data_IF_820490280395
#
_entry.id   IF_820490280395
#
_cell.length_a   1.000
_cell.length_b   1.000
_cell.length_c   1.000
_cell.angle_alpha   90.00
_cell.angle_beta   90.00
_cell.angle_gamma   90.00
#
_symmetry.space_group_name_H-M   'P 1'
#
loop_
_entity.id
_entity.type
_entity.pdbx_description
1 polymer ?
#
# COMPACT_ATOMS: atom_id res chain seq x y z
N UNK A 1 -11.95 39.68 -27.74
CA UNK A 1 -11.86 40.03 -26.55
C UNK A 1 -12.04 39.19 -25.81
N UNK A 2 -11.14 38.79 -24.86
CA UNK A 2 -11.26 37.53 -23.78
C UNK A 2 -11.43 37.94 -22.63
N UNK A 3 -12.48 37.82 -22.13
CA UNK A 3 -12.98 37.91 -20.82
C UNK A 3 -12.68 36.51 -19.90
N UNK A 4 -11.15 36.38 -19.29
CA UNK A 4 -11.22 35.12 -17.71
C UNK A 4 -11.61 35.86 -16.46
N UNK A 5 -12.94 34.99 -16.11
CA UNK A 5 -13.45 35.87 -14.76
C UNK A 5 -12.56 34.70 -13.99
N UNK A 6 -11.52 35.30 -12.71
CA UNK A 6 -11.10 34.60 -11.83
C UNK A 6 -12.22 34.61 -10.57
N UNK A 7 -12.75 33.42 -10.25
CA UNK A 7 -13.52 33.44 -8.75
C UNK A 7 -12.91 33.19 -7.77
N UNK A 8 -12.79 34.04 -7.16
CA UNK A 8 -11.81 34.10 -6.23
C UNK A 8 -12.97 33.36 -4.97
N UNK A 9 -12.58 32.81 -4.34
CA UNK A 9 -13.95 31.86 -3.59
C UNK A 9 -13.44 32.61 -1.91
N UNK A 10 -13.68 33.71 -1.55
CA UNK A 10 -13.65 34.23 -0.17
C UNK A 10 -14.48 33.48 0.86
N UNK A 11 -13.71 32.63 1.76
CA UNK A 11 -14.69 32.22 2.44
C UNK A 11 -14.61 33.30 3.51
N UNK A 12 -16.14 33.92 4.19
CA UNK A 12 -15.49 34.64 5.48
C UNK A 12 -15.80 33.56 6.58
N UNK A 13 -14.38 33.43 7.56
CA UNK A 13 -14.56 32.72 8.87
C UNK A 13 -15.35 34.09 10.24
N UNK A 14 -16.42 33.59 10.01
CA UNK A 14 -17.69 34.18 11.36
C UNK A 14 -16.64 33.74 12.59
N UNK A 15 -16.17 34.56 13.27
CA UNK A 15 -15.45 34.74 14.27
C UNK A 15 -16.58 35.28 15.74
N UNK A 16 -17.62 34.05 16.03
CA UNK A 16 -18.49 34.63 16.84
C UNK A 16 -18.56 33.63 18.55
N UNK A 17 -18.16 33.67 19.22
CA UNK A 17 -18.71 33.01 20.44
C UNK A 17 -17.87 33.02 21.41
N UNK A 18 -17.19 34.08 22.43
CA UNK A 18 -16.95 33.80 23.73
C UNK A 18 -17.70 33.09 24.72
N UNK A 19 -17.49 31.57 24.86
CA UNK A 19 -17.10 31.08 26.01
C UNK A 19 -15.86 31.07 26.30
N UNK A 20 -15.70 31.42 27.72
CA UNK A 20 -14.69 30.66 28.43
C UNK A 20 -14.78 29.44 28.64
N UNK A 21 -15.24 28.44 28.02
CA UNK A 21 -14.93 26.76 28.97
C UNK A 21 -13.17 26.86 29.40
N UNK A 22 -13.50 25.75 30.31
CA UNK A 22 -11.81 25.17 30.86
C UNK A 22 -11.32 25.65 29.85
N UNK A 23 -9.73 26.42 29.64
CA UNK A 23 -8.94 26.13 28.46
C UNK A 23 -8.30 25.08 29.13
N UNK A 24 -8.89 24.16 27.81
CA UNK A 24 -8.01 22.29 27.95
C UNK A 24 -6.40 22.80 28.27
N UNK A 25 -5.38 21.97 29.19
CA UNK A 25 -4.54 22.29 28.92
C UNK A 25 -3.90 21.63 27.27
N UNK A 26 -2.35 22.21 26.45
CA UNK A 26 -2.89 21.58 25.04
C UNK A 26 -2.24 20.64 25.39
N UNK A 27 -2.95 19.71 24.13
CA UNK A 27 -2.77 18.29 24.25
C UNK A 27 -1.66 18.07 24.46
N UNK A 28 -0.47 16.94 25.22
CA UNK A 28 0.57 16.78 25.39
C UNK A 28 1.10 15.63 24.62
N UNK A 29 0.31 15.00 23.75
CA UNK A 29 0.11 13.76 22.52
C UNK A 29 0.25 14.24 20.90
N UNK A 30 1.25 14.14 20.67
CA UNK A 30 2.00 14.32 19.32
C UNK A 30 2.19 13.13 18.42
N UNK A 31 1.46 13.11 17.32
CA UNK A 31 1.76 11.94 15.92
C UNK A 31 2.15 12.61 15.06
N UNK A 32 3.45 12.45 14.73
CA UNK A 32 4.07 12.59 13.45
C UNK A 32 4.42 11.57 12.03
N UNK A 33 3.92 11.95 11.51
CA UNK A 33 4.14 10.67 9.99
C UNK A 33 4.71 11.04 8.94
N UNK A 34 5.64 10.91 8.89
CA UNK A 34 6.89 11.25 7.61
C UNK A 34 6.21 9.63 6.84
N UNK A 35 5.24 10.10 5.53
CA UNK A 35 4.82 9.76 4.52
C UNK A 35 5.99 9.36 3.53
N UNK A 36 5.96 8.13 2.68
CA UNK A 36 6.91 7.89 1.34
C UNK A 36 6.92 9.08 0.62
N UNK A 37 7.99 9.08 -0.02
CA UNK A 37 8.68 10.21 -1.19
C UNK A 37 8.06 10.26 -1.67
N UNK A 38 7.23 9.31 -2.45
CA UNK A 38 6.24 9.46 -3.79
C UNK A 38 5.15 10.10 -2.98
N UNK A 39 4.43 10.52 -2.19
CA UNK A 39 3.54 11.51 -1.28
C UNK A 39 2.16 10.90 -1.64
N UNK A 40 1.16 11.72 -1.63
CA UNK A 40 -0.12 11.69 -1.80
C UNK A 40 -0.81 11.35 -3.01
N UNK A 41 -2.00 10.88 -3.50
CA UNK A 41 -2.69 10.78 -4.50
C UNK A 41 -2.35 9.51 -4.87
N UNK A 42 -1.90 8.55 -4.71
CA UNK A 42 -1.50 6.97 -5.19
C UNK A 42 -2.93 6.10 -5.37
N UNK A 43 -3.60 6.51 -4.58
CA UNK A 43 -5.56 5.92 -4.91
C UNK A 43 -4.40 4.42 -4.24
N UNK A 44 -3.95 4.44 -3.09
CA UNK A 44 -3.32 2.97 -2.90
C UNK A 44 -2.59 3.05 -1.55
N UNK A 45 -1.58 2.94 -1.44
CA UNK A 45 -0.92 2.39 -0.47
C UNK A 45 -0.75 3.11 0.49
N UNK A 46 0.07 4.74 0.84
CA UNK A 46 -0.25 6.20 1.08
C UNK A 46 -1.43 6.94 1.41
N UNK A 47 -2.68 6.76 0.28
CA UNK A 47 -4.07 7.01 0.51
C UNK A 47 -4.47 6.12 1.61
N UNK A 48 -4.71 4.86 1.68
CA UNK A 48 -4.75 3.99 2.26
C UNK A 48 -3.96 4.52 3.90
N UNK A 49 -3.28 4.38 3.95
CA UNK A 49 -2.37 4.99 5.29
C UNK A 49 -3.06 5.82 6.11
N UNK A 50 -3.10 6.83 5.60
CA UNK A 50 -3.28 8.23 5.56
C UNK A 50 -4.48 8.68 6.00
N UNK A 51 -5.95 7.90 5.20
CA UNK A 51 -6.98 7.61 5.66
C UNK A 51 -7.39 7.13 7.04
N UNK A 52 -6.54 5.93 7.00
CA UNK A 52 -6.50 5.49 8.58
C UNK A 52 -5.69 6.56 9.52
N UNK A 53 -5.14 7.16 9.74
CA UNK A 53 -4.51 7.88 10.10
C UNK A 53 -5.48 9.39 10.71
N UNK A 54 -6.13 9.73 9.40
CA UNK A 54 -7.00 10.82 9.67
C UNK A 54 -7.61 10.29 10.46
N UNK A 55 -8.25 9.39 10.30
CA UNK A 55 -9.82 8.54 10.88
C UNK A 55 -9.87 8.55 12.52
N UNK A 56 -8.16 7.90 12.95
CA UNK A 56 -7.99 7.96 14.08
C UNK A 56 -7.65 9.34 14.62
N UNK A 57 -7.23 10.14 14.22
CA UNK A 57 -6.89 11.88 14.86
C UNK A 57 -8.28 12.10 14.65
N UNK A 58 -9.42 12.39 13.84
CA UNK A 58 -11.08 12.33 14.16
C UNK A 58 -11.49 12.29 15.33
N UNK A 59 -11.12 10.66 15.69
CA UNK A 59 -11.65 10.24 16.46
C UNK A 59 -10.88 10.49 18.09
N UNK A 60 -10.03 11.15 17.77
CA UNK A 60 -9.12 11.55 19.49
C UNK A 60 -8.30 13.04 19.06
N UNK A 61 -9.42 13.81 19.19
CA UNK A 61 -8.93 15.41 18.99
C UNK A 61 -8.07 15.95 20.18
N UNK A 62 -7.36 15.42 20.55
CA UNK A 62 -6.73 15.75 21.98
C UNK A 62 -5.25 15.35 21.33
N UNK A 63 -4.67 14.36 19.95
CA UNK A 63 -3.72 14.20 19.31
C UNK A 63 -3.63 15.22 18.44
N UNK A 64 -2.28 16.26 18.60
CA UNK A 64 -1.88 16.53 17.18
C UNK A 64 -1.01 16.05 16.15
N UNK A 65 -1.65 16.17 15.51
CA UNK A 65 -1.02 16.02 14.46
C UNK A 65 -0.37 16.20 13.38
N UNK A 66 0.72 15.54 12.87
CA UNK A 66 2.26 16.29 12.10
C UNK A 66 2.69 15.70 10.83
N UNK A 67 1.59 15.77 9.62
CA UNK A 67 2.11 15.12 8.41
C UNK A 67 2.68 15.71 7.88
N UNK A 68 4.39 14.97 7.51
CA UNK A 68 5.76 15.48 6.63
C UNK A 68 5.88 14.21 5.48
N UNK A 69 6.17 14.91 4.33
CA UNK A 69 6.32 14.36 3.34
C UNK A 69 8.37 14.99 2.86
N UNK A 70 9.04 13.69 3.46
CA UNK A 70 10.45 14.60 2.69
C UNK A 70 10.79 14.62 1.89
N UNK A 71 11.75 15.26 1.14
CA UNK A 71 12.05 15.05 -0.37
C UNK A 71 12.76 14.36 -0.58
N UNK A 72 13.23 13.70 0.31
CA UNK A 72 14.56 12.28 -0.20
C UNK A 72 14.78 11.87 0.96
N UNK A 73 15.63 10.41 1.15
CA UNK A 73 15.78 9.90 2.04
C UNK A 73 16.62 10.59 3.04
N UNK A 74 17.60 11.82 2.43
CA UNK A 74 18.22 12.33 3.38
C UNK A 74 18.38 13.42 3.72
N UNK A 75 17.11 13.98 3.24
CA UNK A 75 15.82 15.10 4.28
C UNK A 75 14.90 14.35 5.19
N UNK A 76 14.78 13.08 5.26
CA UNK A 76 14.14 12.18 5.89
C UNK A 76 15.10 11.74 7.06
N UNK A 77 16.20 11.69 6.94
CA UNK A 77 17.15 11.36 8.17
C UNK A 77 17.58 12.42 8.28
N UNK A 78 17.69 13.74 8.29
CA UNK A 78 17.86 14.77 8.94
C UNK A 78 16.89 15.17 9.77
N UNK A 79 15.31 15.33 9.62
CA UNK A 79 14.08 15.34 9.97
C UNK A 79 13.87 14.50 11.31
N UNK A 80 14.41 13.02 11.06
CA UNK A 80 14.27 12.15 11.90
C UNK A 80 15.46 12.33 12.84
N UNK A 81 17.02 12.68 13.06
CA UNK A 81 18.04 12.98 13.90
C UNK A 81 17.06 14.11 14.81
N UNK A 82 16.42 15.13 14.14
CA UNK A 82 15.97 16.30 14.73
C UNK A 82 14.76 16.02 15.91
N UNK A 83 14.20 15.14 15.12
CA UNK A 83 12.81 14.25 16.11
C UNK A 83 13.12 13.49 17.18
N UNK A 84 14.36 12.99 17.26
CA UNK A 84 15.25 11.70 18.09
C UNK A 84 15.68 12.68 19.25
N UNK A 85 16.20 13.80 18.75
CA UNK A 85 17.15 14.88 19.65
C UNK A 85 15.92 15.85 20.46
N UNK A 86 15.16 15.75 20.13
CA UNK A 86 14.08 17.05 21.12
C UNK A 86 13.38 16.41 21.99
N UNK A 87 13.55 17.12 23.41
CA UNK A 87 13.36 16.65 24.50
C UNK A 87 11.70 16.79 24.56
N UNK A 88 10.73 16.52 24.12
CA UNK A 88 9.45 17.19 23.99
C UNK A 88 9.30 16.86 25.28
N UNK A 89 7.75 17.59 25.90
CA UNK A 89 7.42 17.46 26.91
C UNK A 89 5.96 17.00 26.93
N UNK A 90 5.99 15.55 26.51
CA UNK A 90 5.02 14.90 26.22
C UNK A 90 5.20 13.32 25.98
N UNK A 91 3.68 12.30 25.83
CA UNK A 91 3.76 11.42 24.98
C UNK A 91 3.40 11.22 23.42
N UNK A 92 4.72 10.69 22.43
CA UNK A 92 5.20 11.19 21.11
C UNK A 92 5.35 9.98 20.48
N UNK A 93 5.03 10.23 19.43
CA UNK A 93 5.11 8.91 18.57
C UNK A 93 4.90 9.65 16.80
N UNK A 94 6.19 8.90 16.57
CA UNK A 94 6.29 8.94 15.33
C UNK A 94 6.41 8.05 14.41
N UNK A 95 5.95 8.02 13.25
CA UNK A 95 5.61 6.65 12.09
C UNK A 95 5.84 7.07 10.82
N UNK A 96 7.04 6.01 10.46
CA UNK A 96 8.00 6.04 9.51
C UNK A 96 7.38 5.11 8.27
N UNK A 97 6.38 5.92 7.63
CA UNK A 97 5.41 4.86 6.70
C UNK A 97 6.01 4.41 5.53
N UNK A 98 7.00 3.93 5.55
CA UNK A 98 7.97 3.13 4.39
C UNK A 98 8.92 2.81 4.81
N UNK A 99 9.17 1.37 4.34
CA UNK A 99 10.75 0.75 4.49
C UNK A 99 11.83 1.44 3.96
N UNK A 100 11.26 2.38 3.20
CA UNK A 100 12.68 2.80 2.34
C UNK A 100 13.21 3.80 3.46
N UNK A 101 12.67 4.01 4.82
CA UNK A 101 13.60 4.47 6.07
C UNK A 101 14.06 3.57 6.50
N UNK A 102 14.45 2.70 6.43
CA UNK A 102 15.04 1.31 7.19
C UNK A 102 16.48 1.82 6.98
N UNK A 103 17.18 2.17 5.92
CA UNK A 103 18.70 3.02 6.21
C UNK A 103 18.67 3.88 6.88
N UNK A 104 18.11 5.00 7.22
CA UNK A 104 18.36 6.12 8.26
C UNK A 104 17.33 5.68 9.54
N UNK A 105 17.00 4.95 10.22
CA UNK A 105 16.58 4.16 11.35
C UNK A 105 17.68 3.19 12.01
N UNK A 106 18.07 2.57 11.31
CA UNK A 106 19.40 1.72 11.28
C UNK A 106 20.52 2.05 12.09
N UNK A 107 20.98 1.30 13.11
CA UNK A 107 21.82 2.21 14.28
C UNK A 107 21.27 2.94 14.91
N UNK A 108 20.31 4.05 14.99
CA UNK A 108 19.49 4.97 15.29
C UNK A 108 18.74 4.70 17.13
N UNK A 109 19.65 5.41 17.99
CA UNK A 109 19.01 4.81 19.65
C UNK A 109 17.48 5.26 19.72
N UNK A 110 16.66 4.34 20.54
CA UNK A 110 15.56 4.87 21.43
C UNK A 110 15.45 6.25 21.85
N UNK A 111 14.74 6.75 21.22
CA UNK A 111 13.92 8.50 21.76
C UNK A 111 13.93 7.72 23.19
N UNK A 112 14.50 9.05 23.39
CA UNK A 112 14.89 9.53 24.94
C UNK A 112 12.93 9.68 26.05
N UNK A 113 12.30 10.29 24.85
CA UNK A 113 10.71 10.37 25.10
C UNK A 113 10.06 10.23 24.23
N UNK A 114 8.79 9.51 23.79
CA UNK A 114 8.15 8.72 22.62
C UNK A 114 8.43 7.35 22.35
N UNK A 115 7.94 7.17 20.93
CA UNK A 115 7.96 5.76 20.17
C UNK A 115 8.67 6.11 18.62
N UNK A 116 8.80 5.45 18.02
CA UNK A 116 9.49 5.21 16.98
C UNK A 116 8.48 3.99 16.13
N UNK A 117 8.08 3.89 15.48
CA UNK A 117 7.11 3.01 14.33
C UNK A 117 7.82 2.99 13.08
N UNK A 118 8.44 1.70 12.32
CA UNK A 118 8.57 1.77 10.80
C UNK A 118 7.54 1.07 10.51
N UNK A 119 6.77 0.92 9.58
CA UNK A 119 5.90 0.16 8.32
C UNK A 119 6.58 -0.76 7.50
N UNK A 120 6.04 -2.01 7.39
CA UNK A 120 6.59 -2.83 5.69
C UNK A 120 7.89 -3.54 5.87
N UNK A 121 8.67 -3.63 7.04
CA UNK A 121 9.66 -3.86 7.10
C UNK A 121 10.02 -5.56 8.22
N UNK A 122 10.47 -6.55 7.62
CA UNK A 122 11.23 -7.30 8.55
C UNK A 122 12.58 -7.28 9.22
N UNK A 123 12.98 -5.85 9.21
CA UNK A 123 13.94 -5.84 10.24
C UNK A 123 13.52 -5.84 12.01
N UNK A 124 13.93 -5.53 12.60
CA UNK A 124 13.96 -5.41 13.70
C UNK A 124 14.89 -4.12 14.49
N UNK A 125 14.57 -3.67 14.73
CA UNK A 125 15.31 -1.91 15.02
C UNK A 125 15.04 -1.80 16.47
N UNK A 126 16.69 -2.11 17.17
CA UNK A 126 16.32 -1.96 19.15
C UNK A 126 16.25 -0.89 19.03
N UNK A 127 14.98 -0.72 20.20
CA UNK A 127 14.39 0.22 20.70
C UNK A 127 13.28 1.19 19.97
N UNK A 128 13.10 0.46 19.09
CA UNK A 128 11.91 0.91 17.78
C UNK A 128 10.82 -0.31 17.41
N UNK A 129 9.70 0.22 17.23
CA UNK A 129 9.01 -0.99 16.95
C UNK A 129 8.59 -1.10 15.22
N UNK A 130 8.81 -2.48 14.71
CA UNK A 130 8.34 -2.78 13.56
C UNK A 130 7.19 -3.72 12.65
N UNK A 131 6.68 -3.34 12.10
CA UNK A 131 5.74 -4.90 11.60
C UNK A 131 5.95 -4.50 9.97
N UNK A 132 5.62 -6.08 9.43
CA UNK A 132 4.82 -6.12 7.92
C UNK A 132 3.71 -6.82 7.52
N UNK A 133 3.46 -6.50 6.74
CA UNK A 133 2.00 -7.36 6.23
C UNK A 133 2.81 -7.72 5.66
N UNK A 134 2.59 -9.20 5.71
CA UNK A 134 3.21 -10.38 4.16
C UNK A 134 2.45 -10.52 2.95
N UNK A 135 2.86 -10.68 2.19
CA UNK A 135 1.74 -10.71 0.80
C UNK A 135 1.94 -12.38 0.15
N UNK A 136 3.07 -12.57 0.73
CA UNK A 136 3.07 -14.40 -0.06
C UNK A 136 1.56 -14.65 -0.42
N UNK A 137 1.16 -15.39 0.49
CA UNK A 137 0.04 -15.74 0.40
C UNK A 137 -1.68 -15.51 0.00
N UNK A 138 -1.53 -14.28 -0.04
CA UNK A 138 -2.87 -13.20 -0.47
C UNK A 138 -2.51 -13.67 -2.10
N UNK A 139 -0.66 -13.33 -2.36
CA UNK A 139 -0.17 -13.21 -3.91
C UNK A 139 -0.43 -14.56 -4.52
N UNK A 140 -0.22 -15.26 -3.67
CA UNK A 140 -0.65 -17.02 -4.28
C UNK A 140 -1.90 -17.12 -4.40
N UNK A 141 -2.70 -16.91 -3.79
CA UNK A 141 -4.11 -17.22 -4.00
C UNK A 141 -4.69 -16.38 -5.22
N UNK A 142 -4.00 -14.97 -5.97
CA UNK A 142 -4.38 -14.41 -6.75
C UNK A 142 -3.79 -15.23 -7.89
N UNK A 143 -2.59 -15.53 -7.78
CA UNK A 143 -2.20 -16.23 -8.69
C UNK A 143 -3.09 -17.46 -9.53
N UNK A 144 -3.42 -18.12 -8.39
CA UNK A 144 -4.25 -19.29 -8.29
C UNK A 144 -5.67 -19.23 -8.96
N UNK A 145 -6.19 -18.31 -8.19
CA UNK A 145 -7.21 -17.57 -9.16
C UNK A 145 -7.16 -17.05 -10.53
N UNK A 146 -6.19 -16.86 -11.43
CA UNK A 146 -5.65 -16.47 -11.77
C UNK A 146 -5.68 -17.71 -13.16
N UNK A 147 -5.35 -18.56 -13.16
CA UNK A 147 -5.77 -19.92 -13.47
C UNK A 147 -5.69 -19.44 -15.46
N UNK A 148 -6.79 -19.48 -15.65
CA UNK A 148 -7.43 -19.28 -17.30
C UNK A 148 -6.53 -18.25 -17.86
N UNK A 149 -6.01 -17.29 -17.15
CA UNK A 149 -5.26 -15.93 -17.84
C UNK A 149 -3.65 -16.65 -18.32
N UNK A 150 -3.28 -15.67 -19.57
CA UNK A 150 -1.40 -15.37 -19.10
C UNK A 150 -1.53 -14.15 -17.92
N UNK A 151 -0.73 -14.86 -17.09
CA UNK A 151 -0.33 -13.53 -15.81
C UNK A 151 0.87 -12.72 -16.81
N UNK A 152 0.79 -11.45 -15.77
CA UNK A 152 1.63 -10.64 -16.52
C UNK A 152 2.04 -10.08 -15.29
N UNK A 153 3.07 -10.14 -14.11
CA UNK A 153 3.69 -9.29 -13.03
C UNK A 153 3.86 -8.37 -13.20
N UNK A 154 3.61 -7.41 -12.84
CA UNK A 154 3.89 -5.84 -13.90
C UNK A 154 4.68 -4.88 -12.14
N UNK A 155 6.04 -4.82 -12.07
CA UNK A 155 6.74 -4.06 -11.30
C UNK A 155 6.70 -2.87 -11.60
N UNK A 156 6.69 -2.06 -10.78
CA UNK A 156 7.49 -0.61 -10.41
C UNK A 156 8.60 -0.71 -10.80
N UNK A 157 9.46 -1.25 -10.18
CA UNK A 157 11.34 -1.56 -9.80
C UNK A 157 11.26 -2.90 -9.67
N UNK A 158 12.20 -3.68 -10.27
CA UNK A 158 13.26 -4.55 -9.27
C UNK A 158 14.25 -4.32 -7.95
N UNK A 159 14.03 -5.45 -7.15
CA UNK A 159 15.04 -5.50 -6.23
C UNK A 159 14.22 -4.70 -4.96
N UNK A 160 12.93 -4.85 -4.73
CA UNK A 160 12.30 -3.96 -3.57
C UNK A 160 12.12 -5.45 -3.01
N UNK A 161 11.99 -5.99 -1.91
CA UNK A 161 11.49 -6.98 -1.44
C UNK A 161 9.78 -7.61 -1.04
N UNK A 162 9.12 -6.31 -0.92
CA UNK A 162 7.97 -7.17 -0.97
C UNK A 162 7.37 -6.81 -2.22
N UNK A 163 7.74 -6.21 -3.37
CA UNK A 163 7.49 -6.63 -4.74
C UNK A 163 7.95 -7.76 -5.09
N UNK A 164 9.05 -8.62 -5.04
CA UNK A 164 9.53 -9.99 -5.07
C UNK A 164 9.06 -10.61 -4.43
N UNK A 165 8.46 -10.44 -3.23
CA UNK A 165 7.53 -11.47 -2.56
C UNK A 165 6.31 -11.55 -2.98
N UNK A 166 5.80 -10.47 -3.49
CA UNK A 166 4.50 -11.01 -4.20
C UNK A 166 4.30 -11.17 -5.71
N UNK A 167 5.65 -10.36 -6.31
CA UNK A 167 6.00 -11.19 -7.14
C UNK A 167 5.98 -12.58 -7.28
N UNK A 168 6.37 -13.30 -5.98
CA UNK A 168 7.22 -14.65 -6.27
C UNK A 168 5.52 -15.51 -5.76
N UNK A 169 5.58 -15.02 -4.79
CA UNK A 169 3.79 -15.12 -4.73
C UNK A 169 2.73 -15.89 -5.54
N UNK A 170 2.83 -14.92 -6.49
CA UNK A 170 2.02 -14.67 -7.50
C UNK A 170 2.22 -16.11 -8.65
N UNK A 171 3.06 -15.99 -9.23
CA UNK A 171 4.20 -16.93 -10.06
C UNK A 171 3.60 -18.26 -9.58
N UNK A 172 4.12 -18.43 -8.25
CA UNK A 172 3.74 -19.87 -7.52
C UNK A 172 2.64 -19.98 -7.52
N UNK A 173 1.27 -19.26 -7.51
CA UNK A 173 0.58 -20.16 -6.83
C UNK A 173 -0.32 -19.76 -8.57
N UNK A 174 0.26 -19.46 -9.67
CA UNK A 174 -0.66 -19.74 -10.84
C UNK A 174 -0.15 -21.19 -11.62
N UNK A 175 1.77 -21.29 -11.55
CA UNK A 175 2.11 -22.33 -11.90
C UNK A 175 1.24 -23.54 -11.02
N UNK A 176 0.96 -23.34 -9.76
CA UNK A 176 0.35 -24.59 -9.21
C UNK A 176 -0.64 -25.37 -9.71
N UNK A 177 -1.55 -24.75 -10.59
CA UNK A 177 -2.86 -24.87 -10.92
C UNK A 177 -3.66 -24.45 -12.75
N UNK A 178 -2.06 -24.20 -13.23
CA UNK A 178 -2.51 -23.89 -14.77
C UNK A 178 -0.86 -23.91 -15.49
N UNK A 179 -1.08 -24.16 -16.62
CA UNK A 179 -0.42 -24.41 -17.93
C UNK A 179 -0.16 -22.99 -18.53
N UNK A 180 -0.73 -22.24 -18.03
CA UNK A 180 -0.43 -20.83 -18.36
C UNK A 180 0.70 -19.80 -18.32
N UNK A 181 1.60 -19.67 -18.88
CA UNK A 181 2.54 -18.57 -18.32
C UNK A 181 2.47 -17.53 -17.88
N UNK A 182 3.47 -17.00 -16.94
CA UNK A 182 3.55 -15.90 -16.26
C UNK A 182 5.09 -14.91 -17.04
N UNK A 183 4.68 -13.97 -17.14
CA UNK A 183 5.66 -12.87 -17.88
C UNK A 183 5.49 -11.82 -16.36
N UNK A 184 7.19 -11.08 -16.72
CA UNK A 184 7.33 -10.68 -15.90
C UNK A 184 8.11 -8.95 -16.32
N UNK A 185 7.38 -7.89 -15.94
CA UNK A 185 7.58 -6.86 -16.86
C UNK A 185 7.87 -5.83 -15.92
N UNK A 186 8.82 -4.86 -15.86
CA UNK A 186 9.51 -3.79 -14.91
C UNK A 186 9.35 -2.36 -15.30
N UNK A 187 8.57 -1.24 -14.90
CA UNK A 187 8.10 -0.02 -15.50
C UNK A 187 9.74 0.95 -15.48
N UNK A 188 10.24 0.66 -14.65
CA UNK A 188 12.05 1.58 -14.44
C UNK A 188 12.76 0.43 -13.60
N UNK A 189 13.98 1.23 -13.27
CA UNK A 189 14.86 0.55 -12.74
C UNK A 189 15.51 1.08 -11.57
N UNK A 190 14.20 1.85 -10.84
CA UNK A 190 14.41 2.45 -9.48
C UNK A 190 12.75 2.69 -9.16
N UNK A 191 12.97 3.31 -7.91
CA UNK A 191 11.98 3.73 -7.21
C UNK A 191 11.17 4.94 -8.50
N UNK A 192 11.71 5.24 -9.06
CA UNK A 192 10.75 6.25 -9.70
C UNK A 192 9.59 5.67 -10.53
N UNK A 193 9.66 4.39 -10.54
CA UNK A 193 8.44 3.86 -11.05
C UNK A 193 7.00 3.70 -10.46
N UNK A 194 7.49 4.20 -8.98
CA UNK A 194 6.18 3.70 -8.47
C UNK A 194 5.44 5.49 -8.57
N UNK A 195 6.08 6.41 -9.78
CA UNK A 195 5.76 7.90 -9.66
C UNK A 195 5.32 8.38 -11.45
N UNK A 196 5.38 6.84 -12.13
CA UNK A 196 5.47 7.61 -13.50
C UNK A 196 3.93 6.53 -14.18
N UNK A 197 3.04 7.69 -13.31
CA UNK A 197 1.41 7.60 -13.50
C UNK A 197 1.07 7.62 -15.54
N UNK A 198 1.40 8.76 -15.64
CA UNK A 198 1.33 9.60 -17.04
C UNK A 198 2.07 8.51 -18.31
N UNK A 199 3.62 7.98 -18.20
CA UNK A 199 3.70 7.36 -18.79
C UNK A 199 3.83 6.15 -18.95
N UNK A 200 3.00 5.22 -17.97
CA UNK A 200 2.46 3.97 -17.48
C UNK A 200 1.75 3.03 -18.61
N UNK A 201 0.36 4.20 -18.89
CA UNK A 201 -0.18 4.07 -20.30
C UNK A 201 0.53 3.73 -21.41
N UNK A 202 1.40 4.81 -21.78
CA UNK A 202 2.51 4.77 -23.00
C UNK A 202 3.17 3.20 -23.05
N UNK A 203 3.85 3.05 -21.98
CA UNK A 203 4.34 2.02 -21.79
C UNK A 203 3.85 0.77 -22.08
N UNK A 204 2.56 0.44 -21.51
CA UNK A 204 1.78 -0.99 -21.77
C UNK A 204 1.47 -1.06 -22.99
N UNK A 205 1.04 0.09 -23.23
CA UNK A 205 0.48 -0.32 -24.77
C UNK A 205 1.61 -0.35 -25.62
N UNK A 206 2.32 0.40 -26.07
CA UNK A 206 3.86 -0.89 -26.87
C UNK A 206 4.14 -1.90 -26.00
N UNK A 207 4.43 -2.04 -24.85
CA UNK A 207 4.61 -3.41 -24.25
C UNK A 207 3.57 -4.47 -24.73
N UNK A 208 2.22 -3.90 -24.64
CA UNK A 208 1.48 -6.08 -24.88
C UNK A 208 1.38 -5.62 -26.36
N UNK A 209 1.29 -4.56 -27.45
CA UNK A 209 1.97 -4.70 -28.80
C UNK A 209 2.60 -5.49 -29.32
N UNK A 210 4.05 -5.24 -28.77
CA UNK A 210 5.11 -6.00 -28.98
C UNK A 210 4.75 -7.61 -28.62
N UNK A 211 4.08 -7.84 -27.21
CA UNK A 211 3.90 -8.99 -26.25
C UNK A 211 3.15 -9.90 -27.61
N UNK A 212 1.59 -9.06 -27.88
CA UNK A 212 1.25 -9.92 -29.29
C UNK A 212 2.11 -10.69 -30.14
N UNK A 213 2.57 -9.48 -30.85
CA UNK A 213 3.58 -9.88 -32.18
C UNK A 213 4.21 -10.83 -31.80
N UNK A 214 5.28 -11.21 -31.10
CA UNK A 214 6.55 -11.88 -30.70
C UNK A 214 5.87 -13.11 -30.38
N UNK A 215 4.82 -13.39 -28.90
CA UNK A 215 4.02 -14.44 -28.57
C UNK A 215 3.27 -15.16 -29.74
N UNK A 216 3.10 -14.49 -30.97
CA UNK A 216 1.57 -14.91 -31.38
C UNK A 216 0.55 -15.62 -30.67
N UNK A 217 0.84 -15.19 -29.75
CA UNK A 217 -0.71 -15.61 -28.54
C UNK A 217 -2.36 -14.41 -28.82
N UNK A 218 -3.11 -15.21 -28.81
CA UNK A 218 -4.52 -14.57 -28.62
C UNK A 218 -5.33 -15.39 -27.68
N UNK A 219 -5.37 -14.55 -26.41
CA UNK A 219 -5.96 -14.88 -25.35
C UNK A 219 -6.16 -13.95 -24.49
N UNK A 220 -7.16 -13.79 -23.46
CA UNK A 220 -6.81 -12.90 -22.11
C UNK A 220 -5.87 -12.42 -21.11
N UNK A 221 -5.45 -11.63 -21.21
CA UNK A 221 -3.93 -11.05 -19.97
C UNK A 221 -4.87 -10.86 -18.73
N UNK A 222 -4.12 -11.38 -18.08
CA UNK A 222 -4.37 -10.78 -16.48
C UNK A 222 -2.99 -9.86 -15.85
N UNK A 223 -3.20 -8.51 -15.69
CA UNK A 223 -2.15 -7.77 -14.96
C UNK A 223 -1.87 -7.97 -13.64
N UNK A 224 -1.05 -8.64 -12.77
CA UNK A 224 -0.74 -8.06 -11.44
C UNK A 224 -0.04 -7.49 -10.66
N UNK A 225 -0.38 -6.07 -10.81
CA UNK A 225 0.13 -4.69 -10.71
C UNK A 225 0.71 -4.55 -9.43
N UNK A 226 2.42 -4.27 -9.50
CA UNK A 226 3.09 -4.28 -8.52
C UNK A 226 3.54 -2.64 -8.50
N UNK A 227 2.79 -1.52 -8.72
CA UNK A 227 3.06 -0.25 -9.31
C UNK A 227 3.03 1.39 -8.40
N UNK A 228 2.40 0.97 -6.88
CA UNK A 228 1.86 1.75 -6.23
C UNK A 228 1.22 3.18 -7.17
N UNK A 229 1.59 4.13 -7.00
CA UNK A 229 0.94 5.56 -7.55
C UNK A 229 1.24 5.56 -9.46
N UNK A 230 1.57 4.42 -9.76
CA UNK A 230 1.68 4.45 -11.39
C UNK A 230 0.38 3.48 -11.87
N UNK A 231 0.02 2.76 -11.13
CA UNK A 231 -1.59 2.15 -10.92
C UNK A 231 -2.34 2.49 -11.40
N UNK A 232 -2.54 3.97 -11.63
CA UNK A 232 -3.87 4.65 -12.65
C UNK A 232 -3.57 4.68 -13.77
N UNK A 233 -2.92 4.31 -14.49
CA UNK A 233 -2.01 4.68 -16.26
C UNK A 233 -2.19 3.24 -16.28
N UNK A 234 -1.89 2.33 -15.47
CA UNK A 234 -2.41 0.53 -16.09
C UNK A 234 -3.86 0.96 -16.01
N UNK A 235 -4.49 1.36 -15.25
CA UNK A 235 -6.11 0.75 -14.95
C UNK A 235 -6.61 1.65 -16.14
N UNK A 236 -6.35 2.39 -16.62
CA UNK A 236 -6.72 3.65 -17.97
C UNK A 236 -6.64 3.30 -19.29
N UNK A 237 -5.61 2.17 -18.97
CA UNK A 237 -5.37 0.90 -20.54
C UNK A 237 -6.20 -0.12 -20.17
N UNK A 238 -6.25 -0.64 -19.27
CA UNK A 238 -7.26 -1.41 -19.58
C UNK A 238 -8.40 -1.83 -19.80
N UNK A 239 -9.22 -0.77 -19.25
CA UNK A 239 -10.34 -0.06 -19.23
C UNK A 239 -11.09 -0.19 -20.88
N UNK A 240 -10.11 0.02 -21.83
CA UNK A 240 -10.58 0.24 -22.89
C UNK A 240 -10.04 -0.94 -23.52
N UNK A 241 -9.74 -2.48 -23.42
CA UNK A 241 -9.36 -3.10 -24.08
C UNK A 241 -9.94 -4.61 -23.12
N UNK A 242 -10.54 -5.28 -24.36
CA UNK A 242 -11.63 -6.33 -23.51
C UNK A 242 -11.41 -7.44 -23.54
N UNK A 243 -9.94 -8.17 -23.49
CA UNK A 243 -9.26 -9.08 -23.50
C UNK A 243 -8.27 -9.15 -21.86
N UNK A 244 -8.05 -7.83 -22.09
CA UNK A 244 -7.36 -7.45 -20.97
C UNK A 244 -7.44 -7.47 -19.08
N UNK A 245 -7.50 -8.00 -18.14
CA UNK A 245 -7.82 -7.83 -17.25
C UNK A 245 -7.01 -7.27 -16.05
N UNK A 246 -6.79 -6.74 -15.24
CA UNK A 246 -6.35 -6.18 -14.11
C UNK A 246 -6.75 -6.82 -12.43
N UNK A 247 -5.67 -7.28 -12.02
CA UNK A 247 -6.27 -7.50 -10.44
C UNK A 247 -5.54 -6.01 -9.51
N UNK A 248 -6.87 -5.87 -9.28
CA UNK A 248 -6.55 -4.47 -7.95
C UNK A 248 -6.08 -4.43 -6.81
N UNK A 249 -5.41 -3.84 -6.50
CA UNK A 249 -4.30 -3.75 -5.52
C UNK A 249 -4.42 -2.79 -4.10
N UNK A 250 -3.70 -3.14 -3.12
CA UNK A 250 -4.40 -2.09 -1.88
C UNK A 250 -4.81 -2.27 -0.94
N UNK A 251 -6.32 -1.91 -2.34
CA UNK A 251 -7.56 -1.67 -2.01
C UNK A 251 -8.61 -2.38 -2.70
N UNK A 252 -9.94 -2.72 -2.73
CA UNK A 252 -10.79 -3.00 -2.81
C UNK A 252 -11.58 -2.04 -4.26
N UNK A 253 -10.82 -2.41 -5.46
CA UNK A 253 -11.24 -2.04 -6.82
C UNK A 253 -12.00 -2.54 -8.03
N UNK A 254 -12.67 -3.76 -7.21
CA UNK A 254 -13.80 -4.66 -8.06
C UNK A 254 -15.24 -3.36 -8.79
N UNK A 255 -15.43 -2.80 -7.84
CA UNK A 255 -16.27 -1.46 -7.93
C UNK A 255 -16.16 -0.48 -8.72
N UNK A 256 -14.84 -0.18 -9.30
CA UNK A 256 -14.28 0.62 -10.50
C UNK A 256 -14.45 0.59 -11.69
N UNK A 257 -14.68 -1.22 -11.91
CA UNK A 257 -14.89 -1.37 -13.66
C UNK A 257 -14.97 -3.13 -13.40
N UNK A 258 -16.22 -3.62 -13.04
CA UNK A 258 -16.32 -4.96 -12.61
C UNK A 258 -16.12 -5.66 -13.46
N UNK A 259 -16.06 -5.67 -15.02
CA UNK A 259 -15.51 -6.35 -15.97
C UNK A 259 -14.53 -6.58 -15.89
N UNK A 260 -13.37 -5.65 -15.46
CA UNK A 260 -12.13 -5.83 -15.78
C UNK A 260 -11.57 -6.09 -14.58
N UNK A 261 -11.94 -6.29 -13.40
CA UNK A 261 -11.36 -6.29 -12.17
C UNK A 261 -11.97 -7.67 -11.64
N UNK A 262 -11.25 -8.89 -11.62
CA UNK A 262 -11.31 -9.95 -11.51
C UNK A 262 -11.50 -10.34 -9.99
N UNK A 263 -10.89 -9.52 -9.37
CA UNK A 263 -10.41 -9.41 -8.04
C UNK A 263 -9.19 -8.30 -7.24
N UNK A 264 -9.63 -7.83 -5.58
CA UNK A 264 -8.63 -7.39 -5.23
C UNK A 264 -7.53 -8.28 -4.00
N UNK A 265 -6.22 -7.17 -4.55
CA UNK A 265 -5.28 -7.46 -3.17
C UNK A 265 -5.48 -6.96 -2.26
N UNK A 266 -6.07 -6.72 -0.78
CA UNK A 266 -6.37 -5.66 -0.11
C UNK A 266 -5.29 -5.61 1.04
N UNK A 267 -4.50 -4.80 0.82
CA UNK A 267 -3.50 -4.00 2.23
C UNK A 267 -4.08 -3.53 3.18
N UNK A 268 -4.80 -4.11 4.47
CA UNK A 268 -5.59 -2.77 4.98
C UNK A 268 -4.23 -2.38 6.18
N UNK A 269 -3.32 -1.49 5.87
CA UNK A 269 -2.16 -0.80 6.59
C UNK A 269 -3.19 0.10 7.50
N UNK A 270 -4.27 0.70 7.81
CA UNK A 270 -5.47 1.50 8.57
C UNK A 270 -5.78 0.77 9.53
N UNK A 271 -5.74 -0.65 9.50
CA UNK A 271 -6.15 -1.50 10.93
C UNK A 271 -4.82 -1.76 11.72
N UNK A 272 -3.58 -2.29 11.19
CA UNK A 272 -2.48 -2.14 11.88
C UNK A 272 -1.72 -1.03 12.48
N UNK A 273 -2.08 -0.08 11.99
CA UNK A 273 -1.81 1.45 12.34
C UNK A 273 -3.03 1.47 13.48
N UNK A 274 -4.29 0.84 13.43
CA UNK A 274 -4.89 2.34 14.39
C UNK A 274 -4.91 0.90 15.68
N UNK A 275 -4.30 -0.35 15.37
CA UNK A 275 -3.74 -1.17 16.68
C UNK A 275 -2.68 -0.50 17.48
N UNK A 276 -1.86 -0.10 17.01
CA UNK A 276 -0.39 0.46 17.23
C UNK A 276 -0.97 1.96 18.04
N UNK A 277 -2.00 2.96 17.23
CA UNK A 277 -2.07 4.20 18.11
C UNK A 277 -3.21 3.88 18.90
N UNK A 278 -4.01 3.50 19.34
CA UNK A 278 -4.60 2.71 20.30
C UNK A 278 -3.64 2.45 21.42
N UNK A 279 -3.12 1.25 21.38
CA UNK A 279 -1.89 0.86 22.15
C UNK A 279 -0.94 1.85 22.68
N UNK A 280 -0.90 2.59 21.52
CA UNK A 280 -0.08 4.29 22.15
C UNK A 280 -0.59 5.10 23.15
N UNK A 281 -2.15 5.91 22.63
CA UNK A 281 -2.68 6.16 23.67
C UNK A 281 -3.10 5.43 24.89
N UNK A 282 -3.36 4.27 25.13
CA UNK A 282 -3.60 3.77 26.24
C UNK A 282 -2.61 3.46 27.29
N UNK A 283 -1.56 3.52 26.65
CA UNK A 283 -0.09 3.77 27.51
C UNK A 283 0.57 2.10 27.43
N UNK A 284 -0.01 1.52 26.71
CA UNK A 284 0.86 -0.36 26.29
C UNK A 284 1.86 0.25 25.37
N UNK A 285 3.04 -0.61 25.69
CA UNK A 285 4.03 -0.40 25.10
C UNK A 285 3.79 -1.42 23.61
N UNK A 286 4.68 -0.72 22.35
CA UNK A 286 4.29 -1.13 21.28
C UNK A 286 5.32 -2.62 21.09
N UNK A 287 5.12 -3.93 20.66
CA UNK A 287 5.79 -4.68 20.33
C UNK A 287 6.76 -4.42 19.48
N UNK A 288 8.47 -5.14 19.79
CA UNK A 288 9.51 -4.90 19.33
C UNK A 288 9.63 -5.03 17.52
N UNK A 289 8.50 -6.23 16.84
CA UNK A 289 8.15 -6.61 15.57
C UNK A 289 7.27 -7.37 15.78
N UNK A 290 5.90 -7.40 14.41
CA UNK A 290 4.79 -7.85 14.59
C UNK A 290 4.93 -8.32 12.77
N UNK A 291 4.30 -9.53 12.42
CA UNK A 291 4.29 -10.05 11.06
C UNK A 291 2.40 -10.46 10.74
N UNK A 292 2.06 -9.89 9.66
CA UNK A 292 0.54 -10.17 9.55
C UNK A 292 0.63 -10.90 8.38
N UNK A 293 -0.31 -11.97 7.64
CA UNK A 293 -0.30 -12.48 7.34
C UNK A 293 -1.81 -12.84 6.48
N UNK A 294 -2.21 -14.01 5.56
CA UNK A 294 -3.69 -14.26 5.10
C UNK A 294 -4.73 -14.56 6.04
N UNK A 295 -4.08 -15.12 7.07
CA UNK A 295 -4.74 -15.42 8.71
C UNK A 295 -5.37 -14.45 8.80
N UNK A 296 -4.89 -13.10 8.59
CA UNK A 296 -5.11 -11.72 9.34
C UNK A 296 -6.21 -11.11 8.54
N UNK A 297 -6.69 -10.07 9.60
CA UNK A 297 -7.68 -8.81 8.74
C UNK A 297 -6.81 -7.89 8.09
N UNK A 298 -5.65 -8.20 7.95
CA UNK A 298 -4.87 -6.77 7.61
C UNK A 298 -4.49 -7.05 5.95
N UNK A 299 -4.36 -8.62 5.65
CA UNK A 299 -4.40 -8.49 4.23
C UNK A 299 -5.33 -9.64 3.50
N UNK A 300 -5.72 -9.22 2.53
CA UNK A 300 -6.90 -10.49 1.92
C UNK A 300 -7.00 -9.81 0.70
N UNK A 301 -7.65 -11.61 -0.14
CA UNK A 301 -8.00 -11.33 -1.55
C UNK A 301 -9.81 -10.86 -1.56
N UNK A 302 -10.28 -10.08 -1.94
CA UNK A 302 -11.51 -9.73 -2.61
C UNK A 302 -11.91 -10.10 -3.90
N UNK A 303 -12.87 -10.92 -3.96
CA UNK A 303 -13.40 -11.65 -4.94
C UNK A 303 -14.27 -10.73 -5.63
N UNK A 304 -14.47 -10.84 -7.18
CA UNK A 304 -15.45 -9.97 -7.67
C UNK A 304 -16.19 -10.62 -8.26
N UNK A 305 -17.18 -10.76 -7.40
CA UNK A 305 -19.02 -11.47 -7.57
C UNK A 305 -19.32 -11.69 -8.50
N UNK A 306 -19.20 -9.88 -9.47
CA UNK A 306 -19.78 -10.00 -11.01
C UNK A 306 -18.81 -10.06 -12.11
N UNK A 307 -17.85 -10.79 -11.83
CA UNK A 307 -17.01 -11.49 -12.95
C UNK A 307 -16.92 -12.53 -13.00
N UNK A 308 -17.14 -13.38 -13.97
CA UNK A 308 -16.92 -14.42 -14.61
C UNK A 308 -16.78 -14.54 -16.27
N UNK A 309 -15.62 -15.86 -15.62
CA UNK A 309 -14.91 -16.13 -17.33
C UNK A 309 -14.60 -17.70 -17.04
N UNK A 310 -15.15 -17.87 -18.30
CA UNK A 310 -14.82 -19.14 -18.63
C UNK A 310 -15.74 -20.48 -18.08
N UNK A 311 -17.71 -19.35 -17.59
CA UNK A 311 -18.16 -19.84 -16.14
C UNK A 311 -17.44 -20.60 -15.05
N UNK A 312 -16.46 -19.97 -14.65
CA UNK A 312 -16.22 -20.10 -12.96
C UNK A 312 -16.20 -18.34 -12.47
N UNK A 313 -16.72 -18.64 -11.23
CA UNK A 313 -17.27 -17.53 -10.22
C UNK A 313 -16.43 -17.12 -9.00
N UNK A 314 -15.63 -16.46 -9.13
CA UNK A 314 -14.15 -15.56 -8.54
C UNK A 314 -14.26 -16.39 -6.82
N UNK A 315 -15.39 -16.29 -6.31
CA UNK A 315 -15.54 -16.38 -5.29
C UNK A 315 -15.53 -17.96 -5.26
N UNK A 316 -16.07 -18.60 -5.55
CA UNK A 316 -15.93 -20.19 -5.89
C UNK A 316 -14.17 -20.47 -5.54
N UNK A 317 -13.34 -19.97 -7.01
CA UNK A 317 -11.90 -20.16 -6.74
C UNK A 317 -11.33 -19.72 -5.52
N UNK A 318 -11.66 -18.57 -4.99
CA UNK A 318 -11.29 -17.84 -3.55
C UNK A 318 -11.08 -18.82 -2.98
N UNK A 319 -12.64 -19.91 -2.61
CA UNK A 319 -12.78 -20.69 -1.31
C UNK A 319 -12.08 -22.32 -1.72
N UNK A 320 -12.00 -22.39 -3.03
CA UNK A 320 -11.19 -23.29 -3.32
C UNK A 320 -9.74 -23.58 -3.06
N UNK A 321 -9.21 -22.03 -3.25
CA UNK A 321 -7.34 -22.34 -2.77
C UNK A 321 -7.02 -21.57 -1.76
N UNK A 322 -8.03 -20.95 -1.15
CA UNK A 322 -7.76 -20.14 0.13
C UNK A 322 -6.66 -20.55 1.40
N UNK A 323 -7.49 -22.26 2.17
CA UNK A 323 -6.47 -22.89 2.56
C UNK A 323 -5.27 -23.15 2.27
N UNK A 324 -4.75 -23.66 0.84
CA UNK A 324 -3.58 -23.85 0.19
C UNK A 324 -2.64 -22.39 0.01
N UNK A 325 -3.22 -21.19 0.13
CA UNK A 325 -2.41 -20.06 -0.39
C UNK A 325 -1.79 -19.81 1.42
N UNK A 326 -2.95 -20.14 2.53
CA UNK A 326 -2.66 -19.87 3.90
C UNK A 326 -1.36 -21.08 4.11
N UNK A 327 -1.35 -22.29 3.85
CA UNK A 327 -0.13 -23.50 4.21
C UNK A 327 0.97 -22.52 3.30
N UNK A 328 0.54 -22.38 2.08
CA UNK A 328 2.36 -22.02 1.11
C UNK A 328 2.97 -20.81 1.62
N UNK A 329 1.96 -19.63 2.53
CA UNK A 329 2.32 -18.74 3.38
C UNK A 329 3.12 -18.92 4.41
N UNK A 330 2.92 -19.92 5.05
CA UNK A 330 3.36 -20.71 6.48
C UNK A 330 4.54 -21.20 6.15
N UNK A 331 4.59 -21.90 4.70
CA UNK A 331 5.81 -22.64 4.33
C UNK A 331 6.80 -21.21 3.68
N UNK A 332 6.34 -20.50 3.51
CA UNK A 332 7.30 -19.68 2.60
C UNK A 332 7.96 -18.78 3.60
N UNK A 333 6.92 -18.32 4.82
CA UNK A 333 7.86 -18.02 6.07
C UNK A 333 8.90 -18.62 7.25
N UNK A 334 8.75 -19.83 6.93
CA UNK A 334 9.73 -21.13 7.34
C UNK A 334 11.62 -20.69 6.46
N UNK A 335 11.67 -20.56 5.20
CA UNK A 335 12.60 -20.31 4.52
C UNK A 335 13.18 -19.17 5.02
#
# INVERSE_FOLDING_TARGET
MRCRAIISLLIPVLLAGCGKGPVSEPSSRELTVFIGTDGYGDGSYNDTMLYGILGFCKDHPDVNLSLQQPENIADAGKRLDAWLSEEGSGDRALILASNTYEEILRGKSAPKNGRVLILETDDVFPGHSSYIIRRYGASWLSGAMSRYFVGIIFKAMDGNDMIEESARGFSNGHSAVSDQKVYTWTLANGPEGFAMRDSTYRYVYKKTEEFYESEEFFGDLLFFPLLGGSLPGLFDYCRYNGFIHIAGMDVDCTAFNPLVVPYSLCVNNHLALKMYLEDWLSGKPWPEHMEFGLESEYVQVVPNRQFSFENQDMAALHEEYYSRAVEKEKEYAAE
#
